data_IF_480797074196
#
_entry.id   IF_480797074196
#
_cell.length_a   1.000
_cell.length_b   1.000
_cell.length_c   1.000
_cell.angle_alpha   90.00
_cell.angle_beta   90.00
_cell.angle_gamma   90.00
#
_symmetry.space_group_name_H-M   'P 1'
#
loop_
_entity.id
_entity.type
_entity.pdbx_description
1 polymer ?
#
# COMPACT_ATOMS: atom_id res chain seq x y z
N UNK A 1 -12.30 -23.67 -30.28
CA UNK A 1 -12.51 -22.22 -29.96
C UNK A 1 -11.13 -21.57 -30.31
N UNK A 2 -11.40 -19.95 -30.64
CA UNK A 2 -10.06 -19.79 -30.82
C UNK A 2 -9.47 -19.04 -29.54
N UNK A 3 -8.15 -19.01 -29.87
CA UNK A 3 -6.97 -18.50 -28.42
C UNK A 3 -7.53 -16.98 -28.18
N UNK A 4 -8.38 -16.63 -28.67
CA UNK A 4 -8.95 -14.85 -28.17
C UNK A 4 -10.00 -15.17 -27.35
N UNK A 5 -10.85 -16.13 -27.76
CA UNK A 5 -12.17 -16.55 -26.76
C UNK A 5 -11.82 -16.68 -25.39
N UNK A 6 -10.55 -18.15 -25.25
CA UNK A 6 -9.72 -18.81 -23.90
C UNK A 6 -9.11 -17.44 -23.11
N UNK A 7 -8.15 -16.80 -23.59
CA UNK A 7 -7.64 -15.49 -23.56
C UNK A 7 -8.96 -14.83 -22.44
N UNK A 8 -9.79 -14.00 -23.46
CA UNK A 8 -11.25 -13.07 -22.86
C UNK A 8 -11.30 -14.07 -21.08
N UNK A 9 -11.67 -15.17 -21.71
CA UNK A 9 -12.25 -15.99 -20.49
C UNK A 9 -11.41 -16.32 -19.47
N UNK A 10 -10.01 -15.77 -19.47
CA UNK A 10 -9.09 -16.03 -18.46
C UNK A 10 -8.74 -14.55 -18.03
N UNK A 11 -8.64 -13.44 -19.07
CA UNK A 11 -8.62 -12.07 -18.51
C UNK A 11 -9.40 -11.56 -17.84
N UNK A 12 -10.80 -12.08 -17.63
CA UNK A 12 -11.72 -11.81 -17.14
C UNK A 12 -12.65 -12.59 -15.97
N UNK A 13 -11.38 -13.92 -15.54
CA UNK A 13 -11.56 -14.08 -14.10
C UNK A 13 -11.43 -12.95 -13.27
N UNK A 14 -12.45 -12.58 -12.36
CA UNK A 14 -12.64 -11.77 -11.61
C UNK A 14 -11.35 -11.42 -10.70
N UNK A 15 -10.69 -12.17 -10.34
CA UNK A 15 -9.95 -11.96 -9.07
C UNK A 15 -8.06 -11.36 -10.05
N UNK A 16 -8.66 -11.80 -11.46
CA UNK A 16 -6.86 -11.43 -12.15
C UNK A 16 -7.09 -9.94 -12.28
N UNK A 17 -8.58 -9.30 -12.49
CA UNK A 17 -8.95 -7.86 -13.18
C UNK A 17 -8.34 -7.31 -11.72
N UNK A 18 -9.22 -7.24 -10.53
CA UNK A 18 -9.25 -6.91 -9.57
C UNK A 18 -6.96 -6.65 -9.08
N UNK A 19 -6.12 -8.02 -9.19
CA UNK A 19 -5.20 -8.07 -9.20
C UNK A 19 -4.52 -6.89 -10.22
N UNK A 20 -4.47 -6.67 -11.51
CA UNK A 20 -3.90 -5.76 -11.89
C UNK A 20 -4.09 -4.59 -11.63
N UNK A 21 -5.46 -4.28 -11.40
CA UNK A 21 -5.25 -2.51 -11.01
C UNK A 21 -5.09 -2.87 -9.68
N UNK A 22 -4.92 -3.09 -8.67
CA UNK A 22 -4.11 -3.15 -7.57
C UNK A 22 -2.70 -3.01 -7.73
N UNK A 23 -1.70 -3.76 -8.71
CA UNK A 23 -0.38 -3.65 -8.88
C UNK A 23 -0.36 -2.60 -9.77
N UNK A 24 -1.13 -2.18 -10.94
CA UNK A 24 -1.18 -0.72 -11.37
C UNK A 24 -1.20 0.80 -10.05
N UNK A 25 -2.08 0.83 -9.55
CA UNK A 25 -2.72 1.95 -8.52
C UNK A 25 -1.50 1.34 -7.59
N UNK A 26 -0.82 0.49 -6.92
CA UNK A 26 0.30 0.43 -6.36
C UNK A 26 1.59 1.11 -7.12
N UNK A 27 1.78 0.96 -8.03
CA UNK A 27 2.75 1.13 -8.71
C UNK A 27 2.93 2.66 -9.06
N UNK A 28 1.52 3.07 -9.15
CA UNK A 28 1.47 4.87 -9.40
C UNK A 28 1.58 5.29 -8.05
N UNK A 29 0.96 5.30 -7.32
CA UNK A 29 1.05 5.12 -5.90
C UNK A 29 2.54 5.15 -5.20
N UNK A 30 3.16 4.48 -5.29
CA UNK A 30 4.54 4.12 -5.21
C UNK A 30 5.51 5.56 -5.58
N UNK A 31 5.21 6.06 -6.33
CA UNK A 31 5.95 7.29 -7.34
C UNK A 31 5.33 8.38 -6.71
N UNK A 32 4.33 8.75 -6.76
CA UNK A 32 3.66 9.52 -6.19
C UNK A 32 4.17 9.93 -4.50
N UNK A 33 4.72 8.70 -3.58
CA UNK A 33 5.30 8.70 -2.31
C UNK A 33 7.06 9.15 -2.69
N UNK A 34 7.32 8.09 -3.31
CA UNK A 34 8.72 8.73 -4.03
C UNK A 34 9.27 10.20 -4.10
N UNK A 35 8.53 10.50 -5.42
CA UNK A 35 8.32 12.17 -5.53
C UNK A 35 8.23 13.21 -4.07
N UNK A 36 7.32 13.12 -3.35
CA UNK A 36 7.43 13.86 -2.19
C UNK A 36 8.45 13.40 -1.46
N UNK A 37 8.68 12.51 -1.53
CA UNK A 37 9.72 12.40 -0.26
C UNK A 37 11.32 12.50 -0.96
N UNK A 38 12.11 12.42 -1.94
CA UNK A 38 12.97 12.76 -2.87
C UNK A 38 12.67 14.23 -3.17
N UNK A 39 11.16 15.00 -3.56
CA UNK A 39 11.82 15.61 -4.28
C UNK A 39 10.77 17.71 -3.36
N UNK A 40 10.47 16.79 -2.22
CA UNK A 40 9.97 18.27 -1.20
C UNK A 40 10.88 18.06 -0.01
N UNK A 41 10.33 16.02 0.56
CA UNK A 41 10.73 16.27 2.27
C UNK A 41 12.45 15.80 2.29
N UNK A 42 13.36 15.27 1.32
CA UNK A 42 14.39 15.60 0.97
C UNK A 42 15.03 16.90 0.92
N UNK A 43 14.83 17.46 0.01
CA UNK A 43 15.49 19.08 0.09
C UNK A 43 14.88 20.48 1.05
N UNK A 44 14.03 20.54 1.81
CA UNK A 44 13.40 20.62 2.74
C UNK A 44 13.55 21.16 4.34
N UNK A 45 13.87 19.66 4.43
CA UNK A 45 13.88 18.86 6.55
C UNK A 45 15.16 18.29 6.29
N UNK A 46 15.68 17.01 5.27
CA UNK A 46 16.34 16.27 5.19
C UNK A 46 18.21 16.71 4.80
N UNK A 47 18.52 17.88 3.93
CA UNK A 47 19.46 18.08 3.14
C UNK A 47 19.61 18.93 4.48
N UNK A 48 18.82 20.20 5.07
CA UNK A 48 19.17 20.76 6.22
C UNK A 48 19.91 19.99 7.21
N UNK A 49 18.89 19.10 7.80
CA UNK A 49 19.24 18.73 9.02
C UNK A 49 20.29 17.33 8.58
N UNK A 50 21.25 16.94 7.51
CA UNK A 50 22.42 16.67 7.33
C UNK A 50 23.21 17.51 7.39
N UNK A 51 22.86 19.10 6.41
CA UNK A 51 24.02 20.07 7.02
C UNK A 51 24.38 20.48 8.37
N UNK A 52 23.30 20.86 9.48
CA UNK A 52 23.28 21.17 10.29
C UNK A 52 24.31 20.22 11.48
N UNK A 53 24.22 18.72 10.78
CA UNK A 53 24.96 17.73 11.45
C UNK A 53 26.04 17.11 10.99
N UNK A 54 26.71 18.30 10.66
CA UNK A 54 27.90 17.94 9.58
C UNK A 54 28.19 16.63 8.94
N UNK A 55 26.74 16.38 8.19
CA UNK A 55 26.86 14.95 7.60
C UNK A 55 26.49 15.15 5.81
N UNK A 56 27.05 16.24 5.25
CA UNK A 56 26.66 16.45 3.91
C UNK A 56 27.41 15.67 2.84
N UNK A 57 28.17 14.43 3.56
CA UNK A 57 29.04 13.91 2.39
C UNK A 57 28.80 12.05 2.94
N UNK A 58 28.25 12.25 3.50
CA UNK A 58 28.03 10.63 4.19
C UNK A 58 27.71 9.84 2.67
N UNK A 59 27.41 9.89 1.66
CA UNK A 59 27.58 9.57 0.44
C UNK A 59 29.20 9.02 -0.31
N UNK A 60 30.42 9.95 0.21
CA UNK A 60 32.05 9.96 0.04
C UNK A 60 32.54 8.96 1.09
N UNK A 61 31.51 8.16 2.26
CA UNK A 61 32.28 8.02 3.62
C UNK A 61 33.16 6.89 2.79
N UNK A 62 34.07 6.33 2.50
CA UNK A 62 35.39 5.11 1.89
C UNK A 62 35.89 4.87 3.80
N UNK A 63 36.21 3.46 3.65
CA UNK A 63 36.72 2.30 4.56
C UNK A 63 38.04 1.79 3.41
N UNK A 64 39.12 1.39 3.60
CA UNK A 64 40.28 0.66 3.34
C UNK A 64 39.34 0.30 1.58
N UNK A 65 39.15 1.40 0.80
CA UNK A 65 39.09 0.70 -0.54
C UNK A 65 37.00 0.95 -0.63
N UNK A 66 36.36 0.47 0.16
CA UNK A 66 34.99 0.23 0.33
C UNK A 66 33.93 1.59 0.73
N UNK A 67 33.17 1.52 -0.48
CA UNK A 67 32.52 3.21 0.01
C UNK A 67 31.11 2.56 0.08
N UNK A 68 30.86 2.71 1.71
CA UNK A 68 29.78 2.49 2.14
C UNK A 68 28.97 2.89 2.10
N UNK A 69 29.25 4.68 1.77
CA UNK A 69 28.82 6.01 1.71
C UNK A 69 27.19 5.81 0.88
N UNK A 70 27.10 4.88 0.01
CA UNK A 70 26.27 5.57 -0.91
C UNK A 70 25.15 3.76 -0.35
N UNK A 71 25.61 3.02 0.22
CA UNK A 71 24.68 1.68 0.94
C UNK A 71 23.72 2.90 1.91
N UNK A 72 24.63 3.50 2.78
CA UNK A 72 23.97 4.08 4.03
C UNK A 72 23.49 5.59 3.85
N UNK A 73 23.38 6.28 2.58
CA UNK A 73 22.44 7.45 2.02
C UNK A 73 20.97 6.61 2.05
N UNK A 74 21.23 5.15 1.18
CA UNK A 74 20.19 4.64 0.90
C UNK A 74 19.01 4.14 1.58
N UNK A 75 20.08 3.68 2.96
CA UNK A 75 19.59 3.42 4.39
C UNK A 75 18.30 4.59 4.85
N UNK A 76 19.24 5.76 4.77
CA UNK A 76 18.35 6.85 5.32
C UNK A 76 17.48 7.33 4.60
N UNK A 77 17.57 7.38 3.19
CA UNK A 77 16.29 8.02 2.23
C UNK A 77 15.60 6.40 2.39
N UNK A 78 15.50 5.05 2.41
CA UNK A 78 14.30 4.35 2.99
C UNK A 78 13.64 4.48 4.41
N UNK A 79 14.53 5.13 5.40
CA UNK A 79 13.75 5.56 6.53
C UNK A 79 12.79 6.76 6.70
N UNK A 80 13.11 7.70 5.80
CA UNK A 80 12.93 8.53 5.35
C UNK A 80 11.46 8.34 4.88
N UNK A 81 11.59 7.83 3.90
CA UNK A 81 10.46 7.03 2.89
C UNK A 81 9.11 6.27 4.12
N UNK A 82 9.81 5.32 4.42
CA UNK A 82 8.66 5.03 5.65
C UNK A 82 8.31 5.58 6.82
N UNK A 83 8.49 6.73 7.22
CA UNK A 83 8.56 7.81 7.47
C UNK A 83 7.24 8.53 7.71
N UNK A 84 7.90 9.24 6.25
CA UNK A 84 6.54 9.97 5.57
C UNK A 84 5.51 9.10 5.16
N UNK A 85 5.51 8.00 4.71
CA UNK A 85 4.35 7.17 4.69
C UNK A 85 3.34 6.44 5.92
N UNK A 86 3.80 6.46 6.97
CA UNK A 86 3.69 6.46 8.31
C UNK A 86 2.63 7.27 8.35
N UNK A 87 3.32 8.90 8.63
CA UNK A 87 2.76 9.89 8.51
C UNK A 87 1.16 10.02 7.80
N UNK A 88 1.68 9.74 6.64
CA UNK A 88 0.12 9.73 5.12
C UNK A 88 -0.96 8.70 5.88
N UNK A 89 -0.22 7.02 6.33
CA UNK A 89 -1.25 6.60 6.85
C UNK A 89 -2.24 6.46 8.04
N UNK A 90 -0.96 7.12 8.78
CA UNK A 90 -2.14 7.93 10.21
C UNK A 90 -2.91 9.15 9.93
N UNK A 91 -2.56 10.06 8.78
CA UNK A 91 -3.47 11.29 8.28
C UNK A 91 -4.96 10.26 7.80
N UNK A 92 -4.65 9.50 7.13
CA UNK A 92 -5.75 8.96 5.87
C UNK A 92 -6.11 8.23 7.19
N UNK A 93 -5.97 7.06 8.83
CA UNK A 93 -6.78 6.24 9.07
C UNK A 93 -7.66 7.23 10.13
N UNK A 94 -6.76 8.48 10.34
CA UNK A 94 -7.52 9.76 11.61
C UNK A 94 -9.05 10.62 10.51
N UNK A 95 -8.84 10.53 9.26
CA UNK A 95 -10.11 10.92 8.47
C UNK A 95 -11.07 9.79 8.23
N UNK A 96 -10.43 8.32 7.93
CA UNK A 96 -11.26 7.08 8.10
C UNK A 96 -12.28 6.66 8.85
N UNK A 97 -11.49 7.22 10.25
CA UNK A 97 -12.64 7.12 11.39
C UNK A 97 -13.80 7.56 11.73
N UNK A 98 -14.52 7.88 10.59
CA UNK A 98 -15.78 8.74 10.46
C UNK A 98 -16.90 8.27 9.77
N UNK A 99 -16.16 7.17 8.65
CA UNK A 99 -17.35 6.29 8.34
C UNK A 99 -16.71 4.66 8.34
N UNK A 100 -17.27 4.14 9.41
CA UNK A 100 -17.09 2.40 9.43
C UNK A 100 -18.02 2.20 7.68
N UNK A 101 -17.15 1.43 7.03
CA UNK A 101 -17.56 1.12 5.91
C UNK A 101 -18.86 0.41 6.36
N UNK A 102 -20.18 1.21 6.00
CA UNK A 102 -21.32 0.37 6.40
C UNK A 102 -21.48 -1.05 6.39
N UNK A 103 -21.43 -2.00 7.35
CA UNK A 103 -21.02 -3.78 7.13
C UNK A 103 -21.32 -4.06 5.50
N UNK A 104 -20.90 -4.05 5.26
CA UNK A 104 -21.33 -4.49 3.34
C UNK A 104 -22.49 -5.49 3.86
N UNK A 105 -23.63 -5.24 3.37
CA UNK A 105 -25.08 -6.07 3.85
C UNK A 105 -24.59 -7.42 3.15
N UNK A 106 -25.17 -8.46 4.54
CA UNK A 106 -25.07 -9.74 4.21
C UNK A 106 -25.08 -10.12 3.16
N UNK A 107 -24.25 -10.89 2.65
CA UNK A 107 -23.76 -11.62 0.67
C UNK A 107 -25.00 -12.31 0.62
N UNK A 108 -25.56 -12.29 -0.43
CA UNK A 108 -26.59 -13.03 -0.85
C UNK A 108 -26.50 -14.78 -0.51
N UNK A 109 -25.24 -15.35 -0.03
CA UNK A 109 -25.24 -16.17 0.45
C UNK A 109 -25.42 -16.24 1.90
N UNK A 110 -25.26 -15.34 2.99
CA UNK A 110 -25.30 -14.90 4.48
C UNK A 110 -26.99 -14.65 4.44
N UNK A 111 -27.25 -14.08 3.40
CA UNK A 111 -28.76 -13.91 3.66
C UNK A 111 -29.73 -15.41 3.14
N UNK A 112 -29.45 -15.81 2.07
CA UNK A 112 -29.54 -17.61 2.21
C UNK A 112 -29.45 -18.73 3.55
N UNK A 113 -27.96 -18.28 4.12
CA UNK A 113 -27.62 -19.15 5.03
C UNK A 113 -28.28 -18.61 6.82
N UNK A 114 -28.80 -17.31 6.52
CA UNK A 114 -29.88 -17.00 7.96
C UNK A 114 -31.06 -16.97 7.45
N UNK A 115 -31.89 -17.22 6.44
CA UNK A 115 -33.02 -18.35 5.92
C UNK A 115 -33.13 -19.64 6.14
N UNK A 116 -32.30 -20.13 5.39
CA UNK A 116 -32.29 -21.36 5.74
C UNK A 116 -32.10 -22.13 7.31
N UNK A 117 -31.29 -21.15 7.98
CA UNK A 117 -31.22 -21.39 9.83
C UNK A 117 -32.43 -21.05 10.25
N UNK A 118 -33.15 -19.96 10.09
CA UNK A 118 -34.57 -19.46 10.25
C UNK A 118 -35.67 -20.75 9.99
N UNK A 119 -35.50 -20.96 8.73
CA UNK A 119 -36.51 -22.30 8.37
C UNK A 119 -36.20 -23.52 9.22
N UNK A 120 -34.67 -23.91 9.33
CA UNK A 120 -34.53 -25.05 10.02
C UNK A 120 -35.09 -24.68 11.21
N UNK A 121 -34.71 -23.41 12.36
CA UNK A 121 -35.30 -23.74 13.76
C UNK A 121 -36.57 -23.44 13.92
N UNK A 122 -37.47 -23.25 12.49
CA UNK A 122 -38.85 -23.19 13.04
C UNK A 122 -39.64 -24.79 12.21
N UNK A 123 -38.85 -25.63 11.50
CA UNK A 123 -38.92 -26.80 11.40
C UNK A 123 -38.41 -27.63 12.95
N UNK A 124 -37.60 -27.55 13.55
CA UNK A 124 -37.20 -28.49 14.73
C UNK A 124 -37.75 -27.61 15.96
N UNK A 125 -38.06 -26.99 16.24
CA UNK A 125 -39.62 -26.73 16.83
C UNK A 125 -40.70 -27.35 17.06
N UNK A 126 -41.17 -28.51 16.23
CA UNK A 126 -42.35 -29.47 16.60
C UNK A 126 -41.55 -30.73 16.79
#
# INVERSE_FOLDING_TARGET
MGFIKEFKDFAFKGNVIDLAVGVIIGGAFGKIVSSLVEDVITPLLLNPALKAAGAENISKLAWNGVTYGNFLSALISFLCIAMVLFWIIKGANKLSKKEDPAPAGPTADQQLLTEIRDLLKSKNNI
#
